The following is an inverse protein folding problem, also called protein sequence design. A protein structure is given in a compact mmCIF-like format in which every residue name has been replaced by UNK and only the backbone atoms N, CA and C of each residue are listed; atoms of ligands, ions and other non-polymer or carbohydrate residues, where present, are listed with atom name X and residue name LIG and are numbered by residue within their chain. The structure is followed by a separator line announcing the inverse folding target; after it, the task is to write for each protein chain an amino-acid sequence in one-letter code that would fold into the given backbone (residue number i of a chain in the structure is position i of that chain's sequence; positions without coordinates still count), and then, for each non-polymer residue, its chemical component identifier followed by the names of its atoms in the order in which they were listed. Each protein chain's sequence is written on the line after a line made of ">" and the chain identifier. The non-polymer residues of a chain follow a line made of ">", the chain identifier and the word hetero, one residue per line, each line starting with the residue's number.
data_IF_149311706140
#
_entry.id   IF_149311706140
#
_cell.length_a   1.000
_cell.length_b   1.000
_cell.length_c   1.000
_cell.angle_alpha   90.00
_cell.angle_beta   90.00
_cell.angle_gamma   90.00
#
_symmetry.space_group_name_H-M   'P 1'
#
loop_
_entity.id
_entity.type
_entity.pdbx_description
1 polymer ?
#
# COMPACT_ATOMS: atom_id res chain seq x y z
N UNK A 1 -28.58 -2.57 11.86
CA UNK A 1 -27.82 -3.21 11.00
C UNK A 1 -27.41 -4.44 11.91
N UNK A 2 -27.74 -5.71 11.38
CA UNK A 2 -27.49 -6.74 12.24
C UNK A 2 -25.80 -7.28 11.52
N UNK A 3 -25.26 -8.01 12.70
CA UNK A 3 -24.33 -8.59 12.41
C UNK A 3 -24.11 -9.48 10.98
N UNK A 4 -25.13 -9.83 10.95
CA UNK A 4 -24.94 -10.43 9.41
C UNK A 4 -25.32 -9.69 8.56
N UNK A 5 -25.99 -8.46 8.30
CA UNK A 5 -25.71 -7.02 7.62
C UNK A 5 -24.11 -6.55 7.44
N UNK A 6 -23.29 -6.78 8.51
CA UNK A 6 -21.72 -6.41 8.84
C UNK A 6 -21.38 -7.30 7.85
N UNK A 7 -21.59 -8.69 8.14
CA UNK A 7 -20.90 -9.49 7.31
C UNK A 7 -21.49 -9.39 6.20
N UNK A 8 -21.99 -9.34 5.38
CA UNK A 8 -22.43 -8.88 3.78
C UNK A 8 -22.25 -8.61 3.31
N UNK A 9 -21.97 -6.76 4.13
CA UNK A 9 -21.68 -5.70 3.18
C UNK A 9 -19.50 -6.01 3.70
N UNK A 10 -19.01 -6.31 4.39
CA UNK A 10 -18.13 -7.24 4.38
C UNK A 10 -17.22 -7.89 3.02
N UNK A 11 -18.37 -8.66 2.97
CA UNK A 11 -18.46 -10.07 1.69
C UNK A 11 -18.46 -9.25 0.25
N UNK A 12 -19.16 -8.18 0.56
CA UNK A 12 -19.91 -7.85 -0.87
C UNK A 12 -18.45 -6.84 -1.01
N UNK A 13 -18.05 -5.65 -0.21
CA UNK A 13 -16.39 -5.23 -0.45
C UNK A 13 -15.35 -5.57 -1.15
N UNK A 14 -15.34 -6.54 -0.27
CA UNK A 14 -13.99 -7.94 -0.13
C UNK A 14 -14.52 -8.69 -1.75
N UNK A 15 -15.72 -8.82 -2.11
CA UNK A 15 -16.15 -9.72 -3.65
C UNK A 15 -16.00 -8.43 -4.75
N UNK A 16 -15.90 -6.85 -4.40
CA UNK A 16 -15.63 -5.92 -5.76
C UNK A 16 -14.35 -6.16 -6.55
N UNK A 17 -14.79 -6.50 -7.29
CA UNK A 17 -13.31 -6.57 -8.48
C UNK A 17 -12.63 -5.12 -8.85
N UNK A 18 -11.21 -5.01 -7.86
CA UNK A 18 -10.83 -3.85 -8.16
C UNK A 18 -10.00 -3.77 -9.21
N UNK A 19 -9.91 -2.41 -10.37
CA UNK A 19 -9.21 -3.10 -11.51
C UNK A 19 -7.68 -2.16 -11.20
N UNK A 20 -6.65 -2.79 -10.83
CA UNK A 20 -5.45 -2.36 -10.37
C UNK A 20 -4.83 -1.38 -11.69
N UNK A 21 -5.32 0.19 -11.46
CA UNK A 21 -4.76 0.66 -12.87
C UNK A 21 -2.78 0.85 -12.85
N UNK A 22 -2.58 0.86 -13.91
CA UNK A 22 -1.07 0.53 -14.25
C UNK A 22 -0.46 1.91 -13.97
N UNK A 23 0.82 1.60 -13.40
CA UNK A 23 1.56 2.85 -13.80
C UNK A 23 1.51 3.89 -15.02
N UNK A 24 1.66 5.28 -15.35
CA UNK A 24 2.20 5.98 -16.18
C UNK A 24 2.59 5.30 -17.25
N UNK A 25 4.11 5.19 -15.92
CA UNK A 25 5.67 4.31 -17.26
C UNK A 25 4.85 3.00 -17.60
N UNK A 26 4.51 2.45 -17.24
CA UNK A 26 3.89 0.94 -17.53
C UNK A 26 2.48 1.05 -18.38
N UNK A 27 1.87 2.23 -19.04
CA UNK A 27 1.37 2.22 -19.81
C UNK A 27 2.09 2.93 -21.11
N UNK A 28 3.03 3.88 -21.04
CA UNK A 28 4.16 4.43 -22.01
C UNK A 28 4.95 3.16 -22.71
N UNK A 29 5.38 2.35 -21.47
CA UNK A 29 5.94 0.84 -22.23
C UNK A 29 5.01 -0.14 -22.65
N UNK A 30 3.43 -0.05 -22.52
CA UNK A 30 2.33 -0.76 -23.30
C UNK A 30 1.66 -0.33 -24.72
N UNK A 31 1.82 1.09 -24.33
CA UNK A 31 1.72 2.02 -26.04
C UNK A 31 3.24 1.34 -26.63
N UNK A 32 4.20 1.48 -26.42
CA UNK A 32 5.31 1.36 -26.98
C UNK A 32 5.68 0.02 -27.91
N UNK A 33 5.13 -1.48 -26.79
CA UNK A 33 5.37 -2.55 -27.37
C UNK A 33 4.07 -2.63 -28.11
N UNK A 34 2.90 -2.81 -28.30
CA UNK A 34 1.88 -2.40 -28.76
C UNK A 34 2.30 -2.10 -30.38
N UNK A 35 2.69 -0.65 -30.59
CA UNK A 35 3.24 -0.03 -31.84
C UNK A 35 4.84 -0.60 -32.26
N UNK A 36 5.57 -0.98 -31.63
CA UNK A 36 6.73 -1.61 -32.07
C UNK A 36 5.85 -3.36 -32.98
N UNK A 37 5.51 -3.82 -31.85
CA UNK A 37 4.48 -5.07 -31.85
C UNK A 37 3.96 -5.34 -33.60
N UNK A 38 3.24 -4.22 -33.89
CA UNK A 38 2.40 -3.81 -34.80
C UNK A 38 3.05 -3.92 -36.12
N UNK A 39 4.05 -2.52 -35.85
CA UNK A 39 5.27 -2.69 -36.85
C UNK A 39 5.96 -3.78 -37.32
N UNK A 40 6.35 -4.62 -36.39
CA UNK A 40 6.96 -5.97 -36.55
C UNK A 40 6.49 -6.89 -37.22
N UNK A 41 5.42 -6.89 -36.71
CA UNK A 41 3.91 -7.90 -37.37
C UNK A 41 3.88 -7.39 -38.46
N UNK A 42 3.23 -6.18 -39.14
CA UNK A 42 3.14 -6.16 -40.69
C UNK A 42 4.25 -6.16 -41.32
N UNK A 43 5.51 -5.38 -41.09
CA UNK A 43 6.51 -5.56 -42.12
C UNK A 43 7.33 -7.41 -42.19
N UNK A 44 6.46 -8.05 -41.30
CA UNK A 44 7.32 -9.62 -41.27
C UNK A 44 5.97 -9.95 -42.30
N UNK A 45 4.40 -10.07 -41.78
CA UNK A 45 3.27 -10.41 -42.91
C UNK A 45 3.45 -9.99 -44.20
N UNK A 46 3.51 -8.53 -44.69
CA UNK A 46 3.70 -8.03 -45.58
C UNK A 46 5.08 -8.04 -46.41
N UNK A 47 5.90 -8.73 -46.14
CA UNK A 47 6.95 -9.34 -46.46
C UNK A 47 7.83 -7.73 -46.97
N UNK A 48 7.84 -6.93 -46.30
CA UNK A 48 8.83 -5.88 -46.22
C UNK A 48 9.73 -6.19 -46.50
N UNK A 49 11.04 -5.94 -47.48
CA UNK A 49 12.24 -5.79 -47.77
C UNK A 49 12.67 -4.36 -47.62
N UNK A 50 14.02 -4.33 -47.57
CA UNK A 50 14.63 -3.17 -47.58
C UNK A 50 15.27 -3.38 -48.93
N UNK A 51 14.52 -2.23 -49.72
CA UNK A 51 15.62 -1.80 -51.17
C UNK A 51 17.00 -1.50 -51.16
N UNK A 52 17.97 -1.82 -51.92
CA UNK A 52 19.18 -1.00 -51.79
C UNK A 52 19.66 0.09 -51.55
N UNK A 53 19.01 0.87 -52.59
CA UNK A 53 19.05 2.13 -53.03
C UNK A 53 17.47 2.91 -51.98
N UNK A 54 16.76 2.42 -51.14
CA UNK A 54 15.56 3.19 -51.02
C UNK A 54 16.36 4.41 -49.74
N UNK A 55 16.26 5.77 -50.16
CA UNK A 55 16.57 6.61 -49.21
C UNK A 55 15.80 6.37 -47.98
N UNK A 56 15.89 6.09 -46.63
CA UNK A 56 15.03 6.50 -45.47
C UNK A 56 15.44 7.89 -44.73
N UNK A 57 14.40 8.52 -44.82
CA UNK A 57 14.93 9.81 -44.45
C UNK A 57 15.57 11.02 -45.57
N UNK A 58 16.03 10.49 -46.41
CA UNK A 58 16.58 11.23 -47.17
C UNK A 58 18.03 10.37 -46.91
N UNK A 59 18.11 9.46 -46.54
CA UNK A 59 19.79 9.06 -45.99
C UNK A 59 19.58 7.65 -46.95
N UNK A 60 20.89 7.55 -47.36
CA UNK A 60 20.90 6.37 -48.26
C UNK A 60 21.80 5.81 -47.11
N UNK A 61 21.23 4.28 -46.51
CA UNK A 61 21.85 3.59 -45.47
C UNK A 61 22.31 2.66 -46.05
N UNK A 62 23.98 2.61 -46.36
CA UNK A 62 24.69 1.71 -46.94
C UNK A 62 24.69 0.65 -46.16
N UNK A 63 24.81 -0.95 -46.22
CA UNK A 63 25.05 -2.33 -45.25
C UNK A 63 23.54 -2.67 -43.96
N UNK A 64 22.53 -1.98 -44.77
CA UNK A 64 20.89 -2.57 -43.97
C UNK A 64 20.74 -3.47 -44.47
N UNK A 65 21.08 -4.42 -43.70
CA UNK A 65 20.34 -6.30 -44.20
C UNK A 65 18.87 -5.97 -43.32
N UNK A 66 17.78 -6.96 -44.21
CA UNK A 66 16.83 -7.43 -43.15
C UNK A 66 17.13 -8.11 -42.20
N UNK A 67 18.01 -8.76 -42.13
CA UNK A 67 18.16 -9.50 -40.72
C UNK A 67 18.83 -8.80 -39.99
N UNK A 68 19.45 -7.89 -40.01
CA UNK A 68 19.82 -6.74 -38.94
C UNK A 68 18.90 -6.16 -38.88
N UNK A 69 17.69 -5.61 -39.50
CA UNK A 69 16.67 -4.53 -38.92
C UNK A 69 15.53 -5.89 -38.33
N UNK A 70 15.21 -6.82 -39.37
CA UNK A 70 14.65 -8.01 -38.43
C UNK A 70 15.47 -8.34 -36.51
N UNK A 71 16.29 -8.50 -36.47
CA UNK A 71 17.55 -8.67 -35.32
C UNK A 71 17.05 -7.47 -34.37
N UNK A 72 17.03 -6.56 -34.69
CA UNK A 72 17.03 -5.15 -33.88
C UNK A 72 15.70 -5.17 -33.74
N UNK A 73 14.41 -5.15 -34.13
CA UNK A 73 12.66 -5.13 -33.72
C UNK A 73 13.00 -6.53 -33.01
N UNK A 74 13.25 -7.04 -33.20
CA UNK A 74 13.13 -8.48 -32.10
C UNK A 74 13.93 -8.23 -30.44
N UNK A 75 14.71 -7.13 -30.98
CA UNK A 75 15.48 -7.44 -29.58
C UNK A 75 14.24 -6.25 -28.80
N UNK A 76 14.12 -5.36 -29.46
CA UNK A 76 13.04 -4.30 -29.24
C UNK A 76 12.03 -4.66 -28.52
N UNK A 77 11.35 -5.66 -29.33
CA UNK A 77 9.79 -6.15 -28.68
C UNK A 77 10.31 -7.34 -27.65
N UNK A 78 11.19 -7.82 -27.97
CA UNK A 78 11.72 -8.58 -26.44
C UNK A 78 12.23 -7.74 -25.10
N UNK A 79 12.72 -6.84 -25.86
CA UNK A 79 12.69 -5.92 -24.06
C UNK A 79 11.47 -5.21 -23.60
N UNK A 80 10.76 -5.24 -24.49
CA UNK A 80 9.61 -3.77 -24.14
C UNK A 80 8.24 -4.83 -23.71
N UNK A 81 8.41 -5.93 -24.00
CA UNK A 81 7.61 -7.78 -23.79
C UNK A 81 7.98 -7.84 -22.11
N UNK A 82 9.73 -8.29 -21.77
CA UNK A 82 9.82 -8.44 -20.57
C UNK A 82 9.39 -7.52 -19.55
N UNK A 83 9.75 -5.75 -19.99
CA UNK A 83 9.61 -4.93 -19.34
C UNK A 83 8.18 -4.66 -18.64
N UNK A 84 7.16 -4.84 -19.54
CA UNK A 84 6.02 -5.16 -19.31
C UNK A 84 5.17 -6.35 -18.61
N UNK A 85 5.77 -7.00 -19.20
CA UNK A 85 5.11 -8.36 -18.13
C UNK A 85 5.79 -8.14 -16.40
N UNK A 86 7.10 -7.69 -16.16
CA UNK A 86 7.47 -7.29 -15.06
C UNK A 86 6.80 -6.33 -14.14
N UNK A 87 6.30 -4.95 -14.97
CA UNK A 87 4.87 -4.60 -14.34
C UNK A 87 3.99 -4.73 -13.97
N UNK A 88 3.54 -5.76 -15.29
CA UNK A 88 1.97 -6.44 -14.92
C UNK A 88 2.18 -7.33 -13.58
N UNK A 89 3.26 -7.95 -12.89
CA UNK A 89 3.58 -8.67 -11.96
C UNK A 89 3.60 -7.61 -10.91
N UNK A 90 4.49 -6.76 -10.98
CA UNK A 90 4.52 -5.95 -10.07
C UNK A 90 2.92 -5.39 -9.60
N UNK A 91 2.18 -4.90 -10.58
CA UNK A 91 1.05 -4.54 -10.63
C UNK A 91 0.05 -5.43 -9.50
N UNK A 92 0.07 -6.86 -10.08
CA UNK A 92 -0.67 -8.06 -9.36
C UNK A 92 -0.35 -8.12 -8.11
N UNK A 93 0.97 -7.83 -7.84
CA UNK A 93 1.92 -8.59 -6.38
C UNK A 93 0.75 -6.88 -5.12
N UNK A 94 1.18 -6.12 -5.68
CA UNK A 94 0.76 -4.94 -5.66
C UNK A 94 -1.04 -4.75 -5.02
N UNK A 95 -1.88 -5.54 -5.65
CA UNK A 95 -2.98 -6.27 -5.86
C UNK A 95 -3.23 -7.18 -4.86
N UNK A 96 -2.29 -7.05 -4.44
CA UNK A 96 -2.23 -8.58 -3.60
C UNK A 96 -1.61 -8.29 -2.18
N UNK A 97 -0.96 -7.50 -2.22
CA UNK A 97 -0.59 -6.78 -0.47
C UNK A 97 -2.04 -6.16 -0.14
N UNK A 98 -2.34 -5.42 -1.39
CA UNK A 98 -3.78 -4.78 -0.77
C UNK A 98 -5.47 -5.58 -0.65
N UNK A 99 -5.43 -6.67 -0.91
CA UNK A 99 -6.35 -8.03 -0.62
C UNK A 99 -6.08 -8.51 0.80
N UNK A 100 -4.47 -8.16 1.10
CA UNK A 100 -4.33 -8.81 2.71
C UNK A 100 -4.64 -7.63 3.34
N UNK A 101 -4.83 -6.36 3.29
CA UNK A 101 -5.42 -5.33 4.12
C UNK A 101 -7.02 -5.51 4.52
N UNK A 102 -7.00 -5.29 5.76
CA UNK A 102 -8.54 -5.32 6.31
C UNK A 102 -9.07 -4.10 6.22
N UNK A 103 -9.26 -3.92 4.55
CA UNK A 103 -10.34 -2.97 4.19
C UNK A 103 -11.68 -2.45 5.05
N UNK A 104 -11.76 -0.88 4.82
CA UNK A 104 -12.92 -0.48 5.37
C UNK A 104 -14.36 -0.70 4.96
N UNK A 105 -15.31 -0.59 5.83
CA UNK A 105 -16.90 -0.34 5.28
C UNK A 105 -16.83 1.16 4.66
N UNK A 106 -17.50 0.95 3.54
CA UNK A 106 -17.70 2.60 2.78
C UNK A 106 -18.62 3.33 3.51
N UNK A 107 -18.10 4.94 3.67
CA UNK A 107 -18.79 5.76 4.28
C UNK A 107 -19.59 6.01 3.48
N UNK A 108 -20.89 5.17 4.31
CA UNK A 108 -22.26 5.74 3.88
C UNK A 108 -22.47 6.35 5.18
N UNK A 109 -22.75 7.84 5.32
CA UNK A 109 -23.66 8.87 5.97
C UNK A 109 -24.20 8.61 7.56
N UNK A 110 -22.70 9.15 8.20
CA UNK A 110 -22.78 9.23 9.70
C UNK A 110 -22.58 8.02 10.41
N UNK A 111 -21.33 7.93 11.28
CA UNK A 111 -21.45 7.10 12.04
C UNK A 111 -20.09 6.59 12.65
N UNK A 112 -20.43 7.66 13.85
CA UNK A 112 -19.07 7.51 14.94
C UNK A 112 -19.15 5.85 15.29
N UNK A 113 -17.59 5.84 15.66
CA UNK A 113 -16.60 5.01 16.32
C UNK A 113 -16.81 3.45 16.18
N UNK A 114 -16.15 2.94 14.96
CA UNK A 114 -16.04 1.31 14.74
C UNK A 114 -14.18 1.60 15.32
N UNK A 115 -13.73 1.43 16.26
CA UNK A 115 -12.63 0.94 16.34
C UNK A 115 -11.57 0.45 15.53
N UNK A 116 -12.26 -0.97 14.81
CA UNK A 116 -11.51 -1.29 13.86
C UNK A 116 -11.06 -1.76 12.41
N UNK A 117 -11.13 0.22 12.01
CA UNK A 117 -11.55 0.36 10.81
C UNK A 117 -10.38 1.22 10.41
N UNK A 118 -9.63 1.40 8.93
CA UNK A 118 -8.20 1.81 8.71
C UNK A 118 -8.47 3.36 7.92
N UNK A 119 -8.94 4.57 8.48
CA UNK A 119 -9.39 5.78 7.94
C UNK A 119 -8.29 6.12 7.52
N UNK A 120 -7.91 5.75 5.82
CA UNK A 120 -7.25 6.36 4.89
C UNK A 120 -7.36 7.64 3.91
N UNK A 121 -7.42 8.75 3.62
CA UNK A 121 -8.37 9.18 2.54
C UNK A 121 -7.97 9.03 1.25
N UNK A 122 -6.75 8.17 1.04
CA UNK A 122 -6.85 7.47 -0.51
C UNK A 122 -6.60 6.15 -0.42
N UNK A 123 -7.71 5.43 -1.31
CA UNK A 123 -8.16 4.09 -1.54
C UNK A 123 -6.79 2.87 -1.60
N UNK A 124 -5.82 3.37 -1.90
CA UNK A 124 -4.90 3.04 -2.43
C UNK A 124 -3.82 2.65 -1.03
N UNK A 125 -3.89 3.72 -0.18
CA UNK A 125 -3.06 3.12 1.15
C UNK A 125 -3.80 2.46 2.13
N UNK A 126 -4.68 2.17 2.18
CA UNK A 126 -5.25 0.77 2.75
C UNK A 126 -4.21 -0.39 2.51
N UNK A 127 -3.85 -0.84 4.27
CA UNK A 127 -3.04 -1.70 4.08
C UNK A 127 -3.13 -2.11 5.75
N UNK A 128 -2.82 -3.06 5.99
CA UNK A 128 -2.51 -3.50 7.21
C UNK A 128 -1.41 -3.03 8.25
N UNK A 129 -0.87 -2.72 7.31
CA UNK A 129 0.39 -1.63 8.10
C UNK A 129 -0.24 0.13 8.74
N UNK A 130 -1.30 0.46 7.77
CA UNK A 130 -1.66 1.81 8.35
C UNK A 130 -2.95 1.92 9.23
N UNK A 131 -3.80 0.20 9.19
CA UNK A 131 -4.51 -0.30 10.53
C UNK A 131 -3.49 0.12 11.55
N UNK A 132 -2.44 -0.85 11.54
CA UNK A 132 -1.27 -0.40 12.68
C UNK A 132 -0.85 1.04 12.95
N UNK A 133 -0.43 1.73 12.25
CA UNK A 133 -0.14 2.98 12.65
C UNK A 133 -1.20 3.36 13.21
N UNK A 134 -2.85 3.50 12.83
CA UNK A 134 -3.76 4.17 13.41
C UNK A 134 -4.35 3.26 14.87
N UNK A 135 -3.65 2.33 15.36
CA UNK A 135 -3.70 1.46 16.11
C UNK A 135 -2.82 2.42 17.34
N UNK A 136 -1.32 2.37 17.12
CA UNK A 136 -0.44 2.54 17.71
C UNK A 136 -0.55 3.80 18.41
N UNK A 137 -2.03 5.16 17.84
CA UNK A 137 -2.12 6.07 18.10
C UNK A 137 -3.53 5.69 19.10
N UNK A 138 -4.20 5.02 19.40
CA UNK A 138 -5.10 4.24 20.28
C UNK A 138 -4.07 3.66 21.60
N UNK A 139 -3.17 3.36 20.83
CA UNK A 139 -2.41 2.44 22.45
C UNK A 139 -1.66 3.52 22.54
N UNK A 140 -1.18 4.67 22.13
CA UNK A 140 -0.89 6.26 22.65
C UNK A 140 -1.37 6.69 23.56
N UNK A 141 -3.07 6.68 23.49
CA UNK A 141 -3.91 7.12 24.10
C UNK A 141 -4.37 6.93 25.24
N UNK A 142 -4.28 5.46 25.11
CA UNK A 142 -4.09 4.61 26.56
C UNK A 142 -3.26 5.37 27.84
N UNK A 143 -2.06 5.45 26.89
CA UNK A 143 -1.39 6.23 28.55
C UNK A 143 -1.42 7.66 28.42
N UNK A 144 -2.39 8.23 27.90
CA UNK A 144 -2.88 10.02 28.28
C UNK A 144 -4.06 9.38 29.04
N UNK A 145 -4.69 8.52 29.11
CA UNK A 145 -5.86 8.15 30.38
C UNK A 145 -5.38 8.05 31.58
N UNK A 146 -4.32 7.44 32.14
CA UNK A 146 -3.93 7.55 33.22
C UNK A 146 -3.48 9.06 34.19
N UNK A 147 -3.18 10.46 32.97
CA UNK A 147 -3.28 11.29 34.09
C UNK A 147 -4.65 12.17 34.13
N UNK A 148 -5.97 11.49 34.05
CA UNK A 148 -7.06 11.92 34.04
C UNK A 148 -7.28 11.19 35.08
N UNK A 149 -6.97 10.05 35.76
CA UNK A 149 -7.93 8.78 36.30
C UNK A 149 -6.67 9.77 37.80
N UNK A 150 -5.39 9.66 37.66
CA UNK A 150 -4.57 10.65 38.49
C UNK A 150 -5.40 11.85 39.06
N UNK A 151 -5.87 12.44 38.33
CA UNK A 151 -6.57 13.59 38.45
C UNK A 151 -7.47 13.26 39.55
N UNK A 152 -8.35 12.38 38.81
CA UNK A 152 -9.70 12.10 39.53
C UNK A 152 -9.11 11.26 40.67
N UNK A 153 -8.40 11.21 40.91
CA UNK A 153 -8.05 10.38 42.50
C UNK A 153 -7.46 11.43 43.08
N UNK A 154 -6.65 12.11 42.71
CA UNK A 154 -6.21 13.56 43.50
C UNK A 154 -7.13 14.44 43.77
N UNK A 155 -8.30 14.73 43.11
CA UNK A 155 -9.24 15.35 43.33
C UNK A 155 -10.19 15.21 44.60
N UNK A 156 -10.48 13.27 44.54
CA UNK A 156 -11.12 12.79 45.37
C UNK A 156 -10.47 12.76 46.90
N UNK A 157 -8.91 12.88 46.71
CA UNK A 157 -8.30 12.58 47.91
C UNK A 157 -8.48 14.31 48.84
N UNK A 158 -8.77 15.30 47.68
CA UNK A 158 -9.02 16.49 48.50
C UNK A 158 -9.96 16.57 48.99
N UNK A 159 -11.18 16.08 48.31
CA UNK A 159 -12.30 16.48 48.81
C UNK A 159 -12.63 15.35 50.36
N UNK A 160 -12.20 14.74 50.66
CA UNK A 160 -11.75 13.60 51.83
C UNK A 160 -10.84 14.56 52.88
N UNK A 161 -9.94 15.52 52.52
CA UNK A 161 -9.23 15.84 53.25
C UNK A 161 -9.64 17.69 53.39
N UNK A 162 -10.65 17.96 53.19
CA UNK A 162 -11.64 19.35 53.10
C UNK A 162 -12.73 18.25 53.76
N UNK A 163 -13.15 17.47 54.34
CA UNK A 163 -14.20 16.53 55.33
C UNK A 163 -13.14 16.43 56.64
N UNK A 164 -12.33 15.87 56.31
CA UNK A 164 -11.48 16.04 58.11
C UNK A 164 -11.16 17.07 58.78
N UNK A 165 -10.96 18.37 57.77
CA UNK A 165 -11.42 20.02 58.32
C UNK A 165 -12.14 20.39 58.69
N UNK A 166 -13.58 19.96 59.08
CA UNK A 166 -14.37 20.78 59.45
C UNK A 166 -15.53 21.13 58.61
N UNK A 167 -15.78 20.31 57.51
CA UNK A 167 -16.79 21.11 56.70
C UNK A 167 -17.93 19.95 57.00
N UNK A 168 -19.08 21.03 56.24
CA UNK A 168 -20.65 20.65 56.48
C UNK A 168 -20.71 19.17 55.80
N UNK A 169 -21.32 18.03 56.78
CA UNK A 169 -20.73 16.51 56.59
C UNK A 169 -22.23 16.45 55.28
N UNK A 170 -23.29 17.16 55.31
CA UNK A 170 -23.78 16.69 54.73
C UNK A 170 -23.83 16.98 53.12
N UNK A 171 -23.43 18.38 52.71
CA UNK A 171 -22.97 18.45 51.32
C UNK A 171 -21.67 18.10 50.63
N UNK A 172 -20.81 17.68 51.47
CA UNK A 172 -19.47 17.03 51.14
C UNK A 172 -19.87 15.48 51.02
N UNK A 173 -20.43 14.60 51.59
CA UNK A 173 -20.54 13.57 51.34
C UNK A 173 -21.33 13.11 49.90
N UNK A 174 -22.48 14.06 49.51
CA UNK A 174 -22.41 13.77 47.98
C UNK A 174 -21.49 14.01 46.95
N UNK A 175 -20.54 14.81 47.23
CA UNK A 175 -19.28 15.42 46.89
C UNK A 175 -18.45 14.11 46.77
N UNK A 176 -18.13 13.06 47.53
CA UNK A 176 -17.29 12.11 48.10
C UNK A 176 -18.18 11.22 46.86
N UNK A 177 -19.37 10.70 46.82
CA UNK A 177 -20.39 9.97 46.39
C UNK A 177 -19.86 9.97 44.82
N UNK A 178 -20.19 11.28 44.31
CA UNK A 178 -19.89 11.70 42.98
C UNK A 178 -18.33 11.61 42.63
N UNK A 179 -17.62 12.09 43.18
CA UNK A 179 -16.24 11.75 42.89
C UNK A 179 -15.60 10.23 42.62
N UNK A 180 -16.28 9.43 43.83
CA UNK A 180 -15.99 7.63 43.60
C UNK A 180 -16.55 7.15 42.79
N UNK A 181 -17.63 7.70 42.13
CA UNK A 181 -18.62 6.93 41.30
C UNK A 181 -18.12 7.54 39.55
N UNK A 182 -17.18 8.74 40.05
CA UNK A 182 -16.30 9.33 38.33
C UNK A 182 -15.43 8.28 38.13
N UNK A 183 -14.46 8.00 39.56
CA UNK A 183 -13.24 7.02 39.56
C UNK A 183 -13.83 6.39 38.68
N UNK A 184 -14.67 5.49 39.69
CA UNK A 184 -15.30 3.69 39.26
C UNK A 184 -15.41 3.38 37.95
N UNK A 185 -16.11 4.64 37.13
CA UNK A 185 -16.51 4.88 36.15
C UNK A 185 -15.60 4.52 35.02
N UNK A 186 -14.15 6.04 35.27
CA UNK A 186 -13.34 5.77 34.60
C UNK A 186 -11.68 4.28 34.69
N UNK A 187 -12.30 3.85 35.75
CA UNK A 187 -11.72 2.60 36.19
C UNK A 187 -11.89 1.36 35.38
N UNK A 188 -13.36 1.56 34.97
CA UNK A 188 -14.15 0.35 34.45
C UNK A 188 -13.62 0.88 32.96
N UNK A 189 -13.86 1.76 32.62
CA UNK A 189 -13.84 2.39 30.95
C UNK A 189 -12.00 1.60 30.70
N UNK A 190 -10.80 2.41 31.53
CA UNK A 190 -9.53 1.74 31.38
C UNK A 190 -9.59 0.16 31.30
N UNK A 191 -10.21 -0.38 32.11
CA UNK A 191 -10.29 -2.01 32.37
C UNK A 191 -10.91 -2.53 30.77
N UNK A 192 -11.66 -2.10 30.57
CA UNK A 192 -12.60 -2.39 29.10
C UNK A 192 -11.31 -1.77 27.92
N UNK A 193 -11.03 -0.76 27.87
CA UNK A 193 -10.12 -0.69 27.30
C UNK A 193 -8.96 -1.09 26.96
N UNK A 194 -8.14 -1.68 27.92
CA UNK A 194 -7.04 -3.10 28.24
C UNK A 194 -7.48 -4.19 27.68
N UNK A 195 -8.58 -4.78 28.62
CA UNK A 195 -9.26 -5.93 27.61
C UNK A 195 -9.74 -6.51 26.29
N UNK A 196 -9.51 -5.01 25.71
CA UNK A 196 -9.78 -4.58 24.32
C UNK A 196 -8.65 -4.54 23.34
N UNK A 197 -7.93 -4.24 24.20
CA UNK A 197 -6.42 -4.24 23.84
C UNK A 197 -5.35 -5.56 23.55
N UNK A 198 -6.08 -6.55 24.68
CA UNK A 198 -5.44 -7.48 24.44
C UNK A 198 -6.15 -8.23 24.44
N UNK A 199 -7.04 -8.53 23.77
CA UNK A 199 -7.88 -9.44 23.07
C UNK A 199 -7.55 -9.36 21.94
N UNK A 200 -7.13 -8.21 21.44
CA UNK A 200 -6.90 -7.88 19.73
C UNK A 200 -5.16 -8.50 19.88
N UNK A 201 -4.60 -7.68 20.55
CA UNK A 201 -3.23 -8.30 20.24
C UNK A 201 -2.65 -9.59 20.51
N UNK A 202 -3.84 -10.48 21.28
CA UNK A 202 -3.85 -12.20 21.39
C UNK A 202 -4.35 -12.81 20.38
N UNK A 203 -4.99 -12.11 19.38
CA UNK A 203 -5.46 -13.05 18.44
C UNK A 203 -4.63 -13.28 17.55
N UNK A 204 -4.64 -14.47 16.77
CA UNK A 204 -3.62 -14.63 15.96
C UNK A 204 -3.85 -14.93 14.83
N UNK A 205 -5.27 -14.73 14.35
CA UNK A 205 -5.40 -14.17 13.30
C UNK A 205 -5.01 -13.28 12.54
N UNK A 206 -4.54 -12.24 13.34
CA UNK A 206 -3.85 -10.98 13.49
C UNK A 206 -2.09 -11.15 13.02
N UNK A 207 -1.57 -11.56 13.62
CA UNK A 207 -0.28 -12.68 13.55
C UNK A 207 -0.48 -13.24 12.42
N UNK A 208 -0.87 -14.10 12.06
CA UNK A 208 -1.09 -14.49 10.46
C UNK A 208 -1.24 -13.77 9.57
N UNK A 209 -2.16 -12.75 9.54
CA UNK A 209 -2.12 -11.75 8.57
C UNK A 209 -1.18 -10.88 8.63
N UNK A 210 -0.41 -10.30 9.26
CA UNK A 210 0.95 -9.47 9.57
C UNK A 210 1.91 -10.57 8.64
N UNK A 211 1.77 -11.78 9.28
CA UNK A 211 3.15 -12.47 8.90
C UNK A 211 3.04 -12.84 6.95
N UNK A 212 1.55 -12.92 6.46
CA UNK A 212 0.89 -12.72 4.94
C UNK A 212 1.61 -11.67 4.76
N UNK A 213 1.13 -10.21 5.20
CA UNK A 213 1.18 -9.13 4.66
C UNK A 213 2.75 -8.95 4.37
N UNK A 214 3.43 -8.95 5.26
CA UNK A 214 5.04 -8.83 5.50
C UNK A 214 5.89 -9.60 4.34
N UNK A 215 5.36 -11.16 4.28
CA UNK A 215 5.85 -11.75 3.22
C UNK A 215 5.60 -11.23 1.83
N UNK A 216 4.24 -10.82 1.27
CA UNK A 216 4.34 -10.45 0.24
C UNK A 216 4.54 -8.98 -0.27
N UNK A 217 4.34 -8.02 0.79
CA UNK A 217 5.03 -6.63 1.15
C UNK A 217 6.81 -6.41 0.51
N UNK A 218 7.38 -7.91 1.16
CA UNK A 218 9.28 -7.66 1.30
C UNK A 218 9.36 -8.55 0.09
N UNK A 219 8.51 -9.18 -0.54
CA UNK A 219 8.35 -9.92 -2.04
C UNK A 219 8.31 -8.81 -3.27
N UNK A 220 7.67 -8.11 -3.18
CA UNK A 220 7.07 -6.91 -3.79
C UNK A 220 8.05 -5.89 -4.09
N UNK A 221 8.59 -5.36 -2.34
CA UNK A 221 9.64 -4.57 -2.53
C UNK A 221 10.67 -4.90 -2.59
N UNK A 222 11.19 -6.41 -3.18
CA UNK A 222 12.22 -6.63 -3.74
C UNK A 222 11.90 -6.99 -4.80
N UNK A 223 11.34 -7.15 -5.71
CA UNK A 223 10.91 -7.33 -6.97
C UNK A 223 10.77 -5.87 -8.35
N UNK A 224 10.04 -4.72 -7.18
CA UNK A 224 10.09 -3.96 -7.53
C UNK A 224 12.19 -2.87 -7.31
N UNK A 225 12.61 -2.88 -6.55
CA UNK A 225 13.81 -3.01 -6.49
C UNK A 225 15.08 -3.38 -7.79
N UNK A 226 14.30 -4.95 -7.39
CA UNK A 226 15.26 -5.57 -8.82
C UNK A 226 15.12 -5.35 -10.31
N UNK A 227 13.66 -4.28 -10.54
CA UNK A 227 13.23 -4.31 -11.47
C UNK A 227 14.51 -2.69 -12.04
N UNK A 228 13.85 -2.01 -11.21
CA UNK A 228 14.80 -1.04 -11.59
C UNK A 228 16.23 -1.07 -11.37
N UNK A 229 16.94 -1.92 -10.72
CA UNK A 229 18.44 -2.08 -11.03
C UNK A 229 18.46 -2.78 -12.18
N UNK A 230 17.69 -3.87 -12.69
CA UNK A 230 18.18 -4.94 -13.78
C UNK A 230 17.61 -3.71 -15.21
N UNK A 231 16.72 -3.29 -15.26
CA UNK A 231 15.70 -2.82 -16.40
C UNK A 231 15.98 -1.00 -16.71
N UNK A 232 16.20 -0.45 -15.65
CA UNK A 232 16.03 1.12 -15.76
C UNK A 232 17.95 0.94 -15.30
N UNK A 233 18.17 0.28 -14.94
CA UNK A 233 19.72 0.95 -14.59
C UNK A 233 20.79 0.38 -15.16
N UNK A 234 20.71 -1.63 -15.05
CA UNK A 234 21.95 -2.10 -15.95
C UNK A 234 21.59 -1.91 -17.27
N UNK A 235 20.34 -2.75 -17.61
CA UNK A 235 19.97 -2.51 -19.36
C UNK A 235 20.61 -1.20 -20.71
N UNK A 236 20.11 -0.07 -19.55
CA UNK A 236 20.76 1.03 -20.71
C UNK A 236 22.21 1.67 -20.55
N UNK A 237 22.42 1.58 -18.94
CA UNK A 237 24.22 1.00 -19.26
C UNK A 237 25.00 0.41 -19.76
N UNK A 238 24.67 -0.75 -20.13
CA UNK A 238 25.11 -1.91 -20.45
C UNK A 238 25.15 -1.62 -22.19
N UNK A 239 24.06 -1.59 -22.33
CA UNK A 239 23.74 -0.79 -24.08
C UNK A 239 24.53 0.53 -24.54
N UNK A 240 24.50 1.63 -23.85
CA UNK A 240 25.01 2.37 -23.94
C UNK A 240 26.55 1.90 -23.93
N UNK A 241 27.19 1.53 -22.98
CA UNK A 241 28.43 1.02 -22.52
C UNK A 241 28.81 0.47 -24.04
N UNK A 242 28.50 -0.94 -24.63
CA UNK A 242 28.87 -1.58 -26.03
C UNK A 242 28.60 -0.48 -26.88
N UNK A 243 27.75 0.56 -27.33
CA UNK A 243 27.54 1.02 -28.17
C UNK A 243 28.52 2.08 -28.42
N UNK A 244 29.03 2.71 -27.41
CA UNK A 244 30.33 3.06 -27.32
C UNK A 244 31.53 2.86 -27.42
N UNK A 245 31.85 1.68 -27.03
CA UNK A 245 32.73 0.46 -27.60
C UNK A 245 32.61 0.09 -29.10
N UNK A 246 31.91 0.06 -29.35
CA UNK A 246 31.65 -0.15 -30.96
C UNK A 246 31.84 1.27 -31.53
N UNK A 247 31.92 2.31 -31.15
CA UNK A 247 31.52 3.60 -32.03
C UNK A 247 33.38 3.50 -31.87
N UNK A 248 34.22 3.48 -30.47
CA UNK A 248 35.32 3.79 -30.36
C UNK A 248 36.16 2.38 -31.37
N UNK A 249 36.19 1.46 -31.17
CA UNK A 249 36.74 0.07 -31.57
C UNK A 249 36.88 -0.17 -32.96
N UNK A 250 35.11 0.11 -33.94
CA UNK A 250 34.89 -0.02 -35.23
C UNK A 250 35.36 1.09 -35.70
N UNK A 251 36.05 2.12 -35.46
CA UNK A 251 36.98 3.06 -36.05
C UNK A 251 38.02 2.63 -37.22
N UNK A 252 37.45 1.68 -37.92
CA UNK A 252 38.70 0.93 -39.38
C UNK A 252 37.85 0.62 -40.21
#
# INVERSE_FOLDING_TARGET
>A
MTEDDKVAAVDKVLGEPWLAELSEDALKVRRNLLVASFISIGGTVAGVRIAADSPIFGFHLQNLTDDLLRSGMAITVGYLLLHFVWYAFDSFMGWRVRITGTRQAFITAGTFGDENLDYTGDLRQSSLYNWWKGKRQYFGSLKGRMPAIEASVSDLRRTIESLQSGGDIIQNSTAVTDALASVEGRMVELRHAIENAERQDSSPRILASLNRFDRWFSLWLRSQNLRWLVIDVLVPLVAGSVAVILLLCHRV
#
